data_IF_235019356776
#
_entry.id   IF_235019356776
#
_cell.length_a   1.000
_cell.length_b   1.000
_cell.length_c   1.000
_cell.angle_alpha   90.00
_cell.angle_beta   90.00
_cell.angle_gamma   90.00
#
_symmetry.space_group_name_H-M   'P 1'
#
loop_
_entity.id
_entity.type
_entity.pdbx_description
1 polymer ?
#
# COMPACT_ATOMS: atom_id res chain seq x y z
N UNK A 1 11.94 -58.62 -26.78
CA UNK A 1 11.17 -58.48 -25.43
C UNK A 1 11.61 -57.50 -24.67
N UNK A 2 12.90 -57.66 -24.32
CA UNK A 2 13.49 -56.76 -23.61
C UNK A 2 13.69 -55.25 -23.78
N UNK A 3 12.98 -54.76 -24.89
CA UNK A 3 12.89 -53.52 -25.11
C UNK A 3 11.25 -52.81 -24.65
N UNK A 4 10.92 -53.82 -24.81
CA UNK A 4 9.08 -53.43 -24.08
C UNK A 4 9.11 -54.01 -22.72
N UNK A 5 10.00 -54.21 -22.05
CA UNK A 5 9.98 -54.90 -20.59
C UNK A 5 10.68 -53.63 -20.32
N UNK A 6 11.71 -52.74 -20.81
CA UNK A 6 11.76 -51.43 -20.41
C UNK A 6 11.30 -50.10 -20.42
N UNK A 7 10.11 -49.99 -21.47
CA UNK A 7 9.24 -49.25 -21.50
C UNK A 7 8.13 -49.30 -20.74
N UNK A 8 7.97 -50.34 -20.28
CA UNK A 8 6.96 -50.35 -18.97
C UNK A 8 7.49 -49.92 -17.74
N UNK A 9 8.79 -50.79 -17.60
CA UNK A 9 8.89 -50.21 -16.04
C UNK A 9 9.71 -48.73 -16.02
N UNK A 10 9.88 -48.08 -16.94
CA UNK A 10 9.95 -46.59 -17.32
C UNK A 10 8.62 -45.95 -17.07
N UNK A 11 7.53 -46.52 -17.62
CA UNK A 11 6.28 -45.41 -17.95
C UNK A 11 5.45 -45.87 -16.09
N UNK A 12 5.92 -47.26 -15.40
CA UNK A 12 5.41 -47.65 -14.00
C UNK A 12 6.21 -46.48 -13.42
N UNK A 13 7.68 -46.14 -13.61
CA UNK A 13 7.93 -45.13 -12.41
C UNK A 13 7.81 -43.98 -12.65
N UNK A 14 7.51 -43.17 -13.81
CA UNK A 14 6.87 -41.59 -14.12
C UNK A 14 5.93 -42.02 -13.48
N UNK A 15 4.85 -42.89 -13.78
CA UNK A 15 3.52 -42.92 -12.84
C UNK A 15 3.74 -42.68 -11.97
N UNK A 16 4.38 -43.67 -10.81
CA UNK A 16 4.71 -43.24 -9.93
C UNK A 16 5.21 -41.95 -9.20
N UNK A 17 6.27 -41.34 -9.99
CA UNK A 17 6.83 -40.39 -9.44
C UNK A 17 5.64 -39.05 -9.76
N UNK A 18 5.06 -38.85 -10.58
CA UNK A 18 3.65 -37.97 -10.44
C UNK A 18 2.78 -38.46 -9.88
N UNK A 19 2.60 -39.65 -9.56
CA UNK A 19 2.05 -39.93 -7.96
C UNK A 19 2.56 -39.17 -6.62
N UNK A 20 3.17 -39.76 -6.88
CA UNK A 20 4.41 -38.87 -5.27
C UNK A 20 4.31 -37.45 -5.43
N UNK A 21 4.87 -36.24 -6.31
CA UNK A 21 4.43 -35.49 -6.57
C UNK A 21 3.35 -34.45 -6.32
N UNK A 22 2.60 -35.61 -6.54
CA UNK A 22 0.95 -35.08 -6.39
C UNK A 22 0.12 -34.76 -4.98
N UNK A 23 0.46 -35.95 -4.62
CA UNK A 23 0.70 -36.27 -2.98
C UNK A 23 0.99 -34.74 -2.26
N UNK A 24 2.42 -34.56 -2.62
CA UNK A 24 2.90 -33.10 -2.21
C UNK A 24 1.93 -31.96 -2.39
N UNK A 25 1.83 -31.81 -3.03
CA UNK A 25 0.65 -30.77 -3.64
C UNK A 25 -0.51 -30.33 -3.13
N UNK A 26 -0.96 -31.80 -2.28
CA UNK A 26 -1.60 -31.93 -1.65
C UNK A 26 -2.20 -30.92 -0.14
N UNK A 27 -2.17 -29.19 -0.46
CA UNK A 27 -2.57 -28.32 0.23
C UNK A 27 -4.20 -28.60 0.63
N UNK A 28 -3.66 -29.14 2.06
CA UNK A 28 -5.10 -29.42 2.64
C UNK A 28 -6.14 -28.03 2.14
N UNK A 29 -7.39 -27.86 1.84
CA UNK A 29 -8.09 -26.80 2.08
C UNK A 29 -8.75 -26.43 2.80
N UNK A 30 -8.17 -27.07 4.17
CA UNK A 30 -9.45 -26.48 5.08
C UNK A 30 -8.73 -26.15 6.33
N UNK A 31 -7.33 -25.63 6.34
CA UNK A 31 -6.44 -24.57 7.13
C UNK A 31 -5.93 -23.70 6.25
N UNK A 32 -6.30 -22.73 5.42
CA UNK A 32 -5.55 -21.36 4.87
C UNK A 32 -5.16 -20.92 6.55
N UNK A 33 -4.08 -21.38 7.14
CA UNK A 33 -3.71 -19.84 8.32
C UNK A 33 -3.53 -19.29 7.71
N UNK A 34 -3.58 -17.69 8.05
CA UNK A 34 -3.27 -16.27 7.65
C UNK A 34 -1.86 -16.46 8.30
N UNK A 35 -1.01 -17.33 7.66
CA UNK A 35 0.49 -17.33 8.24
C UNK A 35 1.20 -16.88 6.74
N UNK A 36 2.27 -15.55 6.97
CA UNK A 36 3.08 -15.02 6.23
C UNK A 36 4.13 -16.49 5.26
N UNK A 37 4.16 -16.01 4.22
CA UNK A 37 5.33 -17.21 3.69
C UNK A 37 6.67 -16.25 3.40
N UNK A 38 6.57 -14.89 3.33
CA UNK A 38 7.95 -14.30 3.58
C UNK A 38 7.77 -12.93 4.25
N UNK A 39 8.95 -12.71 5.45
CA UNK A 39 9.29 -11.80 5.68
C UNK A 39 10.39 -10.99 5.80
N UNK A 40 10.09 -9.39 5.36
CA UNK A 40 11.28 -8.54 5.29
C UNK A 40 11.71 -7.81 6.53
N UNK A 41 12.52 -7.48 6.65
CA UNK A 41 12.94 -6.55 8.08
C UNK A 41 14.08 -5.31 7.46
N UNK A 42 13.22 -4.22 7.98
CA UNK A 42 14.13 -3.07 7.71
C UNK A 42 13.49 -2.71 6.09
N UNK A 43 12.56 -2.97 5.75
CA UNK A 43 12.38 -2.55 4.13
C UNK A 43 12.50 -1.28 3.84
N UNK A 44 13.30 -1.00 2.40
CA UNK A 44 13.41 0.13 1.37
C UNK A 44 13.35 -0.10 0.01
N UNK A 45 12.36 0.22 -0.46
CA UNK A 45 12.18 0.31 -1.80
C UNK A 45 11.70 1.49 -2.81
N UNK A 46 12.30 1.41 -3.54
CA UNK A 46 12.43 2.91 -4.06
C UNK A 46 11.95 2.01 -5.77
N UNK A 47 11.44 3.46 -6.19
CA UNK A 47 10.34 3.43 -7.98
C UNK A 47 11.32 4.74 -8.62
N UNK A 48 11.49 4.24 -9.75
CA UNK A 48 12.14 5.36 -10.54
C UNK A 48 11.31 5.38 -11.90
N UNK A 49 11.28 6.97 -12.28
CA UNK A 49 10.12 7.10 -13.25
C UNK A 49 11.04 6.98 -14.54
N UNK A 50 10.44 7.23 -15.76
CA UNK A 50 10.98 6.60 -16.89
C UNK A 50 12.04 7.16 -17.19
N UNK A 51 12.44 8.40 -16.57
CA UNK A 51 13.95 9.38 -16.73
C UNK A 51 14.75 8.93 -16.36
N UNK A 52 14.26 7.88 -15.33
CA UNK A 52 15.73 7.12 -13.77
C UNK A 52 15.40 8.52 -12.62
N UNK A 53 14.82 9.13 -12.46
CA UNK A 53 15.16 9.65 -11.16
C UNK A 53 13.52 8.83 -10.04
N UNK A 54 14.20 9.23 -9.38
CA UNK A 54 13.57 8.31 -8.06
C UNK A 54 11.99 9.20 -7.96
N UNK A 55 11.27 8.37 -7.96
CA UNK A 55 9.65 8.93 -8.00
C UNK A 55 8.78 8.64 -6.61
N UNK A 56 9.46 7.72 -6.11
CA UNK A 56 8.70 7.14 -4.66
C UNK A 56 9.60 6.27 -4.33
N UNK A 57 9.37 6.41 -3.04
CA UNK A 57 10.47 5.57 -2.19
C UNK A 57 9.40 4.93 -0.71
N UNK A 58 9.66 3.30 -0.48
CA UNK A 58 8.77 3.23 0.63
C UNK A 58 10.02 2.72 1.68
N UNK A 59 9.38 2.92 2.63
CA UNK A 59 10.31 2.21 4.11
C UNK A 59 9.60 1.89 5.03
N UNK A 60 9.24 0.45 5.28
CA UNK A 60 9.00 -0.02 6.20
C UNK A 60 9.69 -0.76 7.37
N UNK A 61 9.70 -0.63 8.49
CA UNK A 61 9.71 -1.47 9.62
C UNK A 61 9.84 -2.90 9.61
N UNK A 62 8.88 -3.44 8.69
CA UNK A 62 8.74 -5.19 8.62
C UNK A 62 7.66 -5.03 7.28
N UNK A 63 7.64 -5.94 6.74
CA UNK A 63 6.48 -6.60 5.33
C UNK A 63 6.78 -7.98 5.60
N UNK A 64 5.22 -8.21 5.88
CA UNK A 64 4.60 -9.51 5.59
C UNK A 64 3.99 -9.79 4.40
N UNK A 65 3.91 -11.08 3.63
CA UNK A 65 3.33 -10.97 2.83
C UNK A 65 2.23 -12.95 2.82
N UNK A 66 1.39 -12.62 2.54
CA UNK A 66 0.20 -13.74 3.27
C UNK A 66 0.14 -14.12 1.84
N UNK A 67 0.35 -15.66 1.33
CA UNK A 67 -0.30 -16.28 0.44
C UNK A 67 -1.78 -16.68 0.09
N UNK A 68 -2.42 -16.82 1.07
CA UNK A 68 -4.03 -16.96 1.19
C UNK A 68 -4.22 -16.03 0.69
N UNK A 69 -4.65 -14.96 0.44
CA UNK A 69 -5.38 -13.34 -0.14
C UNK A 69 -4.32 -12.92 -1.02
N UNK A 70 -2.87 -13.10 -0.92
CA UNK A 70 -2.17 -12.65 -1.60
C UNK A 70 -1.51 -11.08 -1.46
N UNK A 71 -2.27 -10.98 0.08
CA UNK A 71 -2.23 -9.46 0.63
C UNK A 71 -0.60 -9.32 1.16
N UNK A 72 -0.16 -7.80 1.46
CA UNK A 72 0.97 -7.76 2.05
C UNK A 72 0.94 -6.38 3.23
N UNK A 73 1.25 -6.92 3.94
CA UNK A 73 0.79 -6.23 5.37
C UNK A 73 2.58 -5.06 5.61
N UNK A 74 2.47 -4.09 6.27
CA UNK A 74 3.60 -2.99 6.56
C UNK A 74 3.06 -2.51 8.05
N UNK A 75 4.66 -2.41 8.35
CA UNK A 75 4.77 -2.16 9.90
C UNK A 75 5.69 -0.65 9.73
N UNK A 76 4.77 0.16 10.24
CA UNK A 76 4.87 1.77 10.28
C UNK A 76 5.31 2.09 8.77
N UNK A 77 4.82 2.23 7.87
CA UNK A 77 5.09 2.61 6.51
C UNK A 77 5.26 3.99 6.60
N UNK A 78 6.62 4.67 5.97
CA UNK A 78 6.85 5.55 5.71
C UNK A 78 7.15 5.69 4.07
N UNK A 79 5.99 6.60 3.03
CA UNK A 79 5.99 6.88 1.87
C UNK A 79 6.73 7.79 1.42
N UNK A 80 7.92 8.65 0.58
CA UNK A 80 8.04 9.90 0.17
C UNK A 80 8.07 10.06 -1.27
N UNK A 81 6.97 10.41 -2.22
CA UNK A 81 6.80 10.99 -3.39
C UNK A 81 7.60 12.24 -3.72
N UNK A 82 8.42 11.95 -4.34
CA UNK A 82 9.21 12.96 -5.03
C UNK A 82 9.00 13.54 -6.45
N UNK A 83 8.20 14.10 -6.72
CA UNK A 83 7.94 14.66 -8.97
C UNK A 83 8.63 15.48 -9.12
N UNK A 84 9.11 15.68 -10.54
CA UNK A 84 10.10 16.55 -10.59
C UNK A 84 8.91 17.85 -10.51
N UNK A 85 9.52 19.09 -10.51
CA UNK A 85 9.01 20.16 -10.23
C UNK A 85 7.73 20.22 -8.88
N UNK A 86 7.68 19.25 -7.99
CA UNK A 86 6.49 19.54 -7.70
C UNK A 86 6.93 19.39 -6.01
N UNK A 87 5.85 19.89 -5.00
CA UNK A 87 6.22 19.51 -3.91
C UNK A 87 6.42 18.27 -3.35
N UNK A 88 7.22 17.90 -2.40
CA UNK A 88 7.49 16.28 -2.05
C UNK A 88 6.45 15.91 -0.87
N UNK A 89 6.01 14.85 -1.77
CA UNK A 89 4.70 14.73 -0.39
C UNK A 89 5.17 13.41 0.14
N UNK A 90 5.10 13.31 1.59
CA UNK A 90 5.72 12.32 2.95
C UNK A 90 4.00 12.41 3.36
N UNK A 91 3.64 10.04 3.32
CA UNK A 91 2.86 9.51 4.17
C UNK A 91 3.71 8.86 4.98
N UNK A 92 2.83 8.66 6.07
CA UNK A 92 3.20 7.81 7.48
C UNK A 92 2.06 7.21 7.83
N UNK A 93 2.31 6.06 8.53
CA UNK A 93 1.22 5.33 9.45
C UNK A 93 1.62 4.43 10.32
N UNK A 94 0.80 4.02 11.10
CA UNK A 94 1.42 3.07 12.06
C UNK A 94 1.24 1.35 11.03
N UNK A 95 0.04 1.08 10.47
CA UNK A 95 -0.06 -0.01 9.65
C UNK A 95 -0.30 0.16 8.42
N UNK A 96 -0.10 -0.62 7.03
CA UNK A 96 -0.14 -0.50 5.96
C UNK A 96 -0.57 -1.58 5.33
N UNK A 97 -2.11 -2.40 4.50
CA UNK A 97 -2.13 -3.40 3.86
C UNK A 97 -2.03 -2.85 2.38
N UNK A 98 -1.29 -3.56 1.17
CA UNK A 98 -1.42 -3.52 -0.05
C UNK A 98 -2.09 -4.91 -0.91
N UNK A 99 -3.17 -4.65 -1.35
CA UNK A 99 -4.00 -5.27 -2.50
C UNK A 99 -3.27 -6.31 -2.92
N UNK A 100 -3.16 -7.28 -3.69
CA UNK A 100 -2.48 -8.88 -4.10
C UNK A 100 -2.00 -7.93 -5.45
N UNK A 101 -2.60 -7.29 -5.84
CA UNK A 101 -2.08 -6.26 -7.32
C UNK A 101 -0.98 -4.71 -7.08
N UNK A 102 -1.57 -4.54 -6.17
CA UNK A 102 -0.25 -3.32 -5.33
C UNK A 102 -1.18 -2.06 -5.84
N UNK A 103 -2.58 -1.89 -6.48
CA UNK A 103 -3.06 -0.76 -6.51
C UNK A 103 -4.08 -0.18 -5.30
N UNK A 104 -4.49 -0.91 -4.31
CA UNK A 104 -5.03 -0.67 -3.39
C UNK A 104 -4.32 -0.64 -2.14
N UNK A 105 -4.09 0.68 -1.45
CA UNK A 105 -3.10 0.49 0.17
C UNK A 105 -4.13 1.41 1.12
N UNK A 106 -4.50 0.26 1.80
CA UNK A 106 -4.99 0.86 3.33
C UNK A 106 -4.11 0.81 4.34
N UNK A 107 -4.17 2.32 4.63
CA UNK A 107 -3.43 2.67 5.78
C UNK A 107 -4.24 2.80 7.38
N UNK A 108 -4.03 2.21 8.08
CA UNK A 108 -4.25 2.36 9.73
C UNK A 108 -3.83 3.03 10.61
N UNK A 109 -4.29 3.09 11.49
CA UNK A 109 -3.58 4.41 12.98
C UNK A 109 -2.83 5.40 12.49
N UNK A 110 -2.94 6.85 13.25
CA UNK A 110 -2.03 7.53 12.90
C UNK A 110 -1.31 8.59 11.62
N UNK A 111 -2.40 8.12 10.33
CA UNK A 111 -2.30 8.43 9.43
C UNK A 111 -2.06 9.94 9.39
N UNK A 112 -0.77 10.12 8.50
CA UNK A 112 -0.37 11.66 8.38
C UNK A 112 0.30 11.77 7.20
N UNK A 113 -0.32 12.92 6.43
CA UNK A 113 0.05 12.92 5.06
C UNK A 113 0.48 14.56 5.44
N UNK A 114 1.88 14.80 5.03
CA UNK A 114 2.67 16.17 4.68
C UNK A 114 3.02 16.60 3.16
N UNK A 115 2.66 17.52 2.73
CA UNK A 115 3.00 17.97 1.33
C UNK A 115 3.85 19.29 1.63
N UNK A 116 4.99 19.42 1.22
CA UNK A 116 5.66 20.21 1.58
C UNK A 116 5.86 21.32 0.53
N UNK A 117 5.74 22.66 1.38
CA UNK A 117 5.58 24.20 0.28
C UNK A 117 6.82 24.11 -0.49
N UNK A 118 6.12 24.45 -1.46
CA UNK A 118 6.64 24.76 -2.61
C UNK A 118 6.13 25.55 -3.78
N UNK A 119 6.30 26.21 -4.94
CA UNK A 119 5.35 26.74 -5.84
C UNK A 119 4.26 27.91 -5.68
N UNK A 120 4.66 28.18 -4.66
CA UNK A 120 3.75 29.55 -3.94
C UNK A 120 2.59 28.94 -3.31
N UNK A 121 2.66 27.48 -2.95
CA UNK A 121 1.40 26.85 -2.28
C UNK A 121 2.22 26.29 -0.92
N UNK A 122 1.61 26.39 0.24
CA UNK A 122 2.14 26.20 1.67
C UNK A 122 2.48 24.77 2.17
N UNK A 123 2.99 24.64 2.93
CA UNK A 123 2.70 23.13 3.79
C UNK A 123 1.26 23.09 3.84
N UNK A 124 0.86 21.57 3.80
CA UNK A 124 -0.37 21.09 4.47
C UNK A 124 -0.16 19.94 4.97
N UNK A 125 -0.90 19.85 6.21
CA UNK A 125 -0.40 18.42 6.89
C UNK A 125 -2.40 17.56 7.12
N UNK A 126 -1.95 16.81 6.76
CA UNK A 126 -3.61 16.27 6.57
C UNK A 126 -3.33 14.73 7.41
N UNK A 127 -4.47 14.54 8.94
CA UNK A 127 -4.54 13.59 9.49
C UNK A 127 -5.20 13.02 9.64
N UNK A 128 -5.91 11.45 9.78
CA UNK A 128 -7.18 10.62 9.91
C UNK A 128 -6.31 9.53 10.42
N UNK A 129 -7.30 8.42 11.35
CA UNK A 129 -7.20 7.19 11.56
C UNK A 129 -7.45 6.45 10.49
N UNK A 130 -7.37 6.44 9.24
CA UNK A 130 -7.95 5.49 8.03
C UNK A 130 -7.49 6.19 6.75
N UNK A 131 -7.07 5.60 6.00
CA UNK A 131 -7.23 6.25 4.57
C UNK A 131 -6.82 4.91 3.61
N UNK A 132 -7.49 4.91 2.66
CA UNK A 132 -7.69 4.27 1.33
C UNK A 132 -7.21 5.35 0.27
N UNK A 133 -6.39 4.49 -0.71
CA UNK A 133 -5.60 4.75 -1.86
C UNK A 133 -6.06 3.93 -3.02
N UNK A 134 -5.99 4.36 -3.66
CA UNK A 134 -6.96 3.86 -5.55
C UNK A 134 -5.90 4.11 -6.29
N UNK A 135 -5.03 3.76 -6.31
CA UNK A 135 -3.39 4.13 -7.28
C UNK A 135 -3.90 4.54 -8.46
N UNK A 136 -4.03 3.48 -9.43
CA UNK A 136 -5.35 3.18 -10.70
C UNK A 136 -6.06 4.98 -10.88
N UNK A 137 -6.89 4.86 -10.39
CA UNK A 137 -7.60 6.17 -10.17
C UNK A 137 -7.07 6.95 -9.71
N UNK A 138 -5.67 7.09 -9.14
CA UNK A 138 -5.28 8.73 -8.89
C UNK A 138 -6.49 9.24 -7.76
N UNK A 139 -7.28 8.15 -6.15
CA UNK A 139 -8.28 8.26 -5.62
C UNK A 139 -7.30 8.25 -4.31
N UNK A 140 -8.14 9.15 -3.48
CA UNK A 140 -7.81 8.88 -1.70
C UNK A 140 -8.75 9.03 -1.34
N UNK A 141 -9.21 8.26 -0.04
CA UNK A 141 -10.28 8.82 0.71
C UNK A 141 -10.30 7.90 1.99
N UNK A 142 -11.27 8.41 3.12
CA UNK A 142 -11.53 8.35 4.21
C UNK A 142 -13.08 7.97 4.81
N UNK A 143 -13.49 7.33 5.74
CA UNK A 143 -14.63 7.55 5.92
C UNK A 143 -14.61 8.36 7.34
N UNK A 144 -13.21 8.35 8.10
CA UNK A 144 -13.17 8.69 9.21
C UNK A 144 -12.75 10.01 9.68
N UNK A 145 -12.78 10.76 10.87
CA UNK A 145 -12.38 12.01 11.46
C UNK A 145 -10.86 12.52 10.24
N UNK A 146 -10.98 13.75 9.66
CA UNK A 146 -9.95 13.87 9.24
C UNK A 146 -9.87 15.50 9.00
N UNK A 147 -8.60 16.05 9.53
CA UNK A 147 -8.34 17.31 10.25
C UNK A 147 -6.78 17.46 8.87
N UNK A 148 -7.15 19.12 8.26
CA UNK A 148 -6.08 19.18 6.87
C UNK A 148 -6.03 20.73 7.76
N UNK A 149 -4.25 20.75 7.94
CA UNK A 149 -4.20 21.71 8.22
C UNK A 149 -2.82 22.66 7.43
N UNK A 150 -3.63 23.92 7.10
CA UNK A 150 -2.11 25.05 6.19
C UNK A 150 -1.98 26.16 6.97
N UNK A 151 -0.76 26.55 7.54
CA UNK A 151 -0.50 27.74 8.30
C UNK A 151 -1.44 28.02 9.26
N UNK A 152 -2.51 28.53 9.52
CA UNK A 152 -3.33 29.18 10.33
C UNK A 152 -4.73 29.22 9.63
N UNK A 153 -4.87 27.98 8.97
CA UNK A 153 -6.01 27.18 8.49
C UNK A 153 -6.23 26.14 8.72
N UNK A 154 -7.25 25.75 9.08
CA UNK A 154 -7.72 24.35 10.37
C UNK A 154 -9.19 23.94 9.30
N UNK A 155 -9.24 22.96 8.59
CA UNK A 155 -10.25 22.41 7.92
C UNK A 155 -10.80 20.93 8.72
N UNK A 156 -11.62 20.36 9.03
CA UNK A 156 -11.83 19.32 10.15
C UNK A 156 -12.93 18.62 9.38
N UNK A 157 -13.38 17.53 9.30
CA UNK A 157 -14.43 16.63 8.43
C UNK A 157 -14.60 15.10 9.07
N UNK A 158 -16.27 14.84 8.63
CA UNK A 158 -16.17 13.31 8.77
C UNK A 158 -15.73 12.89 7.10
N UNK A 159 -14.87 11.87 6.99
CA UNK A 159 -15.43 11.71 5.58
C UNK A 159 -14.75 12.45 4.66
N UNK A 160 -13.34 11.98 3.65
CA UNK A 160 -12.86 12.90 2.52
C UNK A 160 -13.12 11.87 1.45
N UNK A 161 -12.85 12.62 0.33
CA UNK A 161 -12.28 12.08 -0.87
C UNK A 161 -11.45 12.90 -1.92
N UNK A 162 -10.29 12.63 -2.11
CA UNK A 162 -9.60 13.99 -3.15
C UNK A 162 -9.10 12.91 -4.20
N UNK A 163 -9.10 13.18 -5.20
CA UNK A 163 -9.17 12.90 -6.22
C UNK A 163 -7.48 14.02 -7.04
N UNK A 164 -6.29 12.90 -7.25
CA UNK A 164 -5.41 13.92 -7.75
C UNK A 164 -5.33 14.46 -8.87
N UNK A 165 -5.77 13.85 -10.12
CA UNK A 165 -6.02 14.22 -11.41
C UNK A 165 -6.64 15.42 -11.70
N UNK A 166 -7.91 16.02 -10.88
CA UNK A 166 -8.65 16.61 -11.14
C UNK A 166 -8.15 18.28 -9.53
N UNK A 167 -7.30 17.61 -9.16
CA UNK A 167 -7.19 18.04 -7.59
C UNK A 167 -8.63 18.65 -6.81
N UNK A 168 -9.65 17.62 -6.80
CA UNK A 168 -10.70 17.94 -6.43
C UNK A 168 -10.65 17.58 -4.68
N UNK A 169 -11.45 18.33 -4.10
CA UNK A 169 -11.36 17.71 -2.65
C UNK A 169 -12.98 17.93 -2.13
N UNK A 170 -13.29 16.66 -1.67
CA UNK A 170 -14.66 16.45 -1.38
C UNK A 170 -14.72 16.19 0.28
N UNK A 171 -15.48 16.95 0.96
CA UNK A 171 -15.64 16.80 2.50
C UNK A 171 -17.36 16.87 2.56
N UNK A 172 -17.37 15.46 3.27
CA UNK A 172 -18.68 14.87 3.14
C UNK A 172 -19.81 15.08 4.37
N UNK A 173 -19.23 15.15 5.93
CA UNK A 173 -19.84 15.34 6.83
C UNK A 173 -19.21 16.31 7.65
N UNK A 174 -19.81 16.95 8.68
CA UNK A 174 -19.33 17.61 10.01
C UNK A 174 -18.09 18.86 9.55
N UNK A 175 -18.14 19.51 8.25
CA UNK A 175 -16.95 20.29 8.10
C UNK A 175 -17.54 21.63 8.65
N UNK A 176 -15.71 21.41 9.18
CA UNK A 176 -15.49 23.01 9.63
C UNK A 176 -13.99 23.33 9.67
N UNK A 177 -14.41 25.05 9.16
CA UNK A 177 -13.38 25.69 8.99
C UNK A 177 -12.77 26.77 10.20
N UNK A 178 -11.79 26.69 10.41
CA UNK A 178 -10.85 27.85 11.14
C UNK A 178 -9.81 28.48 10.99
N UNK A 179 -9.73 29.89 10.79
CA UNK A 179 -9.07 30.57 10.66
C UNK A 179 -8.27 31.64 12.15
N UNK A 180 -7.12 30.74 12.07
CA UNK A 180 -6.09 31.47 12.97
C UNK A 180 -4.98 32.54 12.83
N UNK A 181 -5.70 33.94 12.97
CA UNK A 181 -4.83 35.15 12.55
C UNK A 181 -3.68 34.75 12.93
N UNK A 182 -2.57 35.24 12.44
CA UNK A 182 -1.03 35.81 13.42
C UNK A 182 -1.39 36.68 13.97
N UNK A 183 -1.67 36.69 15.69
CA UNK A 183 -1.03 37.96 16.05
C UNK A 183 0.48 38.43 15.76
N UNK A 184 0.63 39.09 15.26
CA UNK A 184 1.90 40.15 14.58
C UNK A 184 2.62 40.03 16.79
#
# INVERSE_FOLDING_TARGET
>A
MFPLLLMLALAGLTFWLERMVREEEGVHPSQRRHDPDYVVDNLTHTQFNLKGLVDLTLVAAKMLHYPDDDSTELVTPRVVQTKPDEPRVTLTADRGTLSQDGEEVFLYDNVLVVREAGRGRRETRMRTNFMHVVKGHSVIRTDQDVVITEEDRVLSARGMEYHNDTMELFLHERVRGRFEPRTK
#
